data_IF_691614060386
#
_entry.id   IF_691614060386
#
_cell.length_a   1.000
_cell.length_b   1.000
_cell.length_c   1.000
_cell.angle_alpha   90.00
_cell.angle_beta   90.00
_cell.angle_gamma   90.00
#
_symmetry.space_group_name_H-M   'P 1'
#
loop_
_entity.id
_entity.type
_entity.pdbx_description
1 polymer ?
#
# COMPACT_ATOMS: atom_id res chain seq x y z
N UNK A 1 9.96 -1.98 0.14
CA UNK A 1 8.64 -1.95 1.35
C UNK A 1 8.98 -3.16 2.34
N UNK A 2 8.47 -3.07 3.93
CA UNK A 2 8.86 -4.60 4.85
C UNK A 2 7.80 -3.62 5.83
N UNK A 3 7.24 -4.81 6.63
CA UNK A 3 6.44 -5.11 7.91
C UNK A 3 7.76 -4.42 9.32
N UNK A 4 6.68 -3.57 9.84
CA UNK A 4 7.91 -3.27 11.58
C UNK A 4 8.50 -5.15 12.14
N UNK A 5 7.90 -5.82 12.06
CA UNK A 5 7.89 -6.92 12.00
C UNK A 5 9.77 -7.27 11.79
N UNK A 6 9.75 -7.55 10.03
CA UNK A 6 11.18 -7.56 9.47
C UNK A 6 11.98 -6.29 9.79
N UNK A 7 11.62 -5.29 10.03
CA UNK A 7 12.77 -4.15 10.50
C UNK A 7 13.34 -4.47 11.65
N UNK A 8 12.09 -4.86 12.82
CA UNK A 8 12.76 -5.41 14.28
C UNK A 8 13.58 -6.95 14.13
N UNK A 9 13.37 -7.72 13.19
CA UNK A 9 14.38 -8.47 12.95
C UNK A 9 15.63 -8.38 12.53
N UNK A 10 15.81 -7.21 11.38
CA UNK A 10 16.74 -6.37 10.55
C UNK A 10 17.87 -6.05 11.70
N UNK A 11 17.00 -5.38 12.73
CA UNK A 11 17.51 -4.69 14.02
C UNK A 11 18.82 -5.70 14.64
N UNK A 12 18.05 -6.67 15.29
CA UNK A 12 18.21 -7.54 15.88
C UNK A 12 19.23 -8.75 15.08
N UNK A 13 19.58 -8.70 14.55
CA UNK A 13 20.45 -9.67 13.23
C UNK A 13 21.99 -8.71 13.73
N UNK A 14 22.94 -10.01 14.18
CA UNK A 14 23.97 -10.22 14.59
C UNK A 14 25.18 -9.41 13.24
N UNK A 15 24.70 -9.81 12.13
CA UNK A 15 25.79 -9.52 10.83
C UNK A 15 25.49 -7.96 10.65
N UNK A 16 24.14 -7.52 10.79
CA UNK A 16 24.10 -5.92 10.44
C UNK A 16 24.56 -5.31 11.99
N UNK A 17 24.12 -6.03 12.99
CA UNK A 17 24.99 -5.36 14.01
C UNK A 17 26.45 -4.74 14.57
N UNK A 18 27.24 -5.92 13.70
CA UNK A 18 28.72 -5.64 13.44
C UNK A 18 28.77 -5.15 12.32
N UNK A 19 28.41 -4.72 11.18
CA UNK A 19 28.53 -3.91 9.95
C UNK A 19 28.22 -2.54 11.07
N UNK A 20 27.28 -2.05 11.56
CA UNK A 20 27.64 -0.76 12.15
C UNK A 20 28.07 -0.23 13.00
N UNK A 21 27.94 -1.34 14.11
CA UNK A 21 28.85 -0.72 15.16
C UNK A 21 29.97 -1.50 15.45
N UNK A 22 30.66 -2.71 14.66
CA UNK A 22 31.74 -3.07 14.96
C UNK A 22 31.39 -4.27 15.35
N UNK A 23 32.63 -4.89 15.61
CA UNK A 23 32.49 -6.21 16.37
C UNK A 23 32.35 -6.31 17.85
N UNK A 24 33.10 -5.27 18.40
CA UNK A 24 32.88 -5.10 20.21
C UNK A 24 31.51 -4.63 20.48
N UNK A 25 30.72 -4.26 20.07
CA UNK A 25 29.50 -3.72 20.63
C UNK A 25 28.31 -4.58 19.90
N UNK A 26 27.61 -5.04 21.31
CA UNK A 26 26.70 -5.81 20.58
C UNK A 26 25.05 -4.78 21.30
N UNK A 27 24.29 -3.88 20.49
CA UNK A 27 22.96 -3.37 20.78
C UNK A 27 22.13 -3.54 20.21
N UNK A 28 20.73 -3.32 20.26
CA UNK A 28 19.78 -3.00 19.52
C UNK A 28 19.81 -1.82 17.92
N UNK A 29 20.20 -2.15 17.04
CA UNK A 29 20.52 -1.00 16.49
C UNK A 29 19.23 0.10 16.48
N UNK A 30 19.23 1.21 16.12
CA UNK A 30 18.21 2.12 15.59
C UNK A 30 17.83 2.06 14.92
N UNK A 31 16.19 2.53 14.29
CA UNK A 31 15.73 2.77 13.03
C UNK A 31 16.58 3.09 11.81
N UNK A 32 17.34 4.35 12.57
CA UNK A 32 17.99 5.62 11.31
C UNK A 32 19.36 4.63 11.42
N UNK A 33 20.27 4.29 11.99
CA UNK A 33 21.10 3.41 12.02
C UNK A 33 21.29 2.33 11.04
N UNK A 34 20.16 1.13 10.99
CA UNK A 34 19.59 0.56 9.94
C UNK A 34 19.15 0.94 8.57
N UNK A 35 18.37 2.21 8.34
CA UNK A 35 18.38 3.04 7.29
C UNK A 35 19.24 3.29 6.61
N UNK A 36 20.21 3.99 7.29
CA UNK A 36 21.83 4.85 7.14
C UNK A 36 21.88 3.55 6.52
N UNK A 37 23.13 2.58 7.18
CA UNK A 37 23.46 1.40 6.50
C UNK A 37 22.91 0.77 5.02
N UNK A 38 21.36 0.61 5.08
CA UNK A 38 21.07 0.13 3.56
C UNK A 38 20.83 0.92 2.70
N UNK A 39 21.13 2.34 3.11
CA UNK A 39 21.15 3.44 2.09
C UNK A 39 22.49 3.89 1.86
N UNK A 40 23.46 3.51 2.43
CA UNK A 40 24.93 4.11 2.20
C UNK A 40 25.68 2.69 1.72
N UNK A 41 25.15 1.91 1.82
CA UNK A 41 25.96 0.16 1.14
C UNK A 41 25.24 -0.12 -0.29
N UNK A 42 23.65 -0.33 0.04
CA UNK A 42 22.86 -0.92 -1.12
C UNK A 42 22.59 0.58 -1.79
N UNK A 43 21.72 1.41 -1.57
CA UNK A 43 21.36 2.16 -2.28
C UNK A 43 19.75 1.97 -2.04
N UNK A 44 19.42 1.34 -1.15
CA UNK A 44 18.17 1.07 -0.65
C UNK A 44 17.53 1.76 0.31
N UNK A 45 16.18 2.57 0.12
CA UNK A 45 15.32 2.91 1.01
C UNK A 45 14.01 2.08 1.43
N UNK A 46 14.12 2.50 2.66
CA UNK A 46 13.24 1.48 3.60
C UNK A 46 11.70 2.00 3.83
N UNK A 47 11.03 1.75 2.75
CA UNK A 47 9.58 1.47 3.28
C UNK A 47 8.89 0.91 4.24
N UNK A 48 8.16 1.57 5.32
CA UNK A 48 6.97 0.51 5.82
C UNK A 48 5.54 0.49 5.84
N UNK A 49 4.85 -0.69 5.96
CA UNK A 49 4.13 -0.56 5.21
C UNK A 49 3.42 -1.89 6.59
N UNK A 50 2.44 -1.35 7.38
CA UNK A 50 1.83 -2.09 8.53
C UNK A 50 0.52 -1.92 8.59
N UNK A 51 -0.39 -1.31 7.59
CA UNK A 51 -1.50 -1.23 6.98
C UNK A 51 -2.49 -2.18 7.12
N UNK A 52 -3.70 -1.99 7.63
CA UNK A 52 -4.58 -3.15 7.76
C UNK A 52 -6.21 -2.29 7.50
N UNK A 53 -7.23 -3.40 7.08
CA UNK A 53 -8.17 -3.11 6.64
C UNK A 53 -9.43 -4.37 7.16
N UNK A 54 -10.51 -3.92 7.72
CA UNK A 54 -11.34 -4.38 7.78
C UNK A 54 -12.40 -4.62 6.64
N UNK A 55 -13.08 -5.94 6.79
CA UNK A 55 -13.75 -6.71 6.48
C UNK A 55 -15.15 -7.27 7.06
N UNK A 56 -16.28 -7.31 6.71
CA UNK A 56 -17.36 -8.11 6.78
C UNK A 56 -17.52 -9.56 6.13
N UNK A 57 -17.31 -10.86 6.60
CA UNK A 57 -17.72 -11.67 5.67
C UNK A 57 -19.14 -12.15 5.33
N UNK A 58 -19.44 -12.86 4.62
CA UNK A 58 -20.50 -13.23 3.92
C UNK A 58 -21.71 -13.70 5.75
N UNK A 59 -20.75 -14.16 6.70
CA UNK A 59 -21.28 -14.93 7.63
C UNK A 59 -22.14 -13.52 8.77
N UNK A 60 -21.69 -12.02 8.73
CA UNK A 60 -21.62 -10.95 9.24
C UNK A 60 -20.28 -10.98 10.81
N UNK A 61 -19.42 -11.70 10.03
CA UNK A 61 -18.20 -11.81 11.03
C UNK A 61 -17.29 -10.65 11.06
N UNK A 62 -16.58 -10.07 11.63
CA UNK A 62 -15.66 -8.96 11.28
C UNK A 62 -14.25 -9.00 11.49
N UNK A 63 -13.71 -9.15 10.16
CA UNK A 63 -12.50 -9.92 9.95
C UNK A 63 -11.29 -8.15 9.58
N UNK A 64 -10.48 -8.61 10.31
CA UNK A 64 -9.13 -7.53 10.17
C UNK A 64 -7.70 -8.73 9.28
N UNK A 65 -7.67 -8.03 8.10
CA UNK A 65 -6.55 -8.19 6.96
C UNK A 65 -5.73 -7.13 6.96
N UNK A 66 -4.57 -7.18 6.43
CA UNK A 66 -3.34 -6.75 6.34
C UNK A 66 -3.28 -6.46 4.98
N UNK A 67 -2.79 -5.16 4.47
CA UNK A 67 -2.15 -4.93 2.76
C UNK A 67 -1.11 -5.80 2.66
N UNK A 68 0.09 -5.73 3.96
CA UNK A 68 1.35 -5.91 3.50
C UNK A 68 1.65 -7.97 4.42
N UNK A 69 1.97 -8.57 4.36
CA UNK A 69 2.42 -9.76 4.62
C UNK A 69 3.04 -9.22 5.87
N UNK A 70 3.41 -9.80 6.89
CA UNK A 70 4.13 -9.39 8.04
C UNK A 70 5.39 -9.93 7.79
N UNK A 71 5.93 -10.86 7.21
CA UNK A 71 7.35 -12.31 7.06
C UNK A 71 7.54 -11.69 5.62
N UNK A 72 7.43 -10.82 5.18
CA UNK A 72 7.88 -9.97 3.63
C UNK A 72 8.59 -9.06 3.85
N UNK A 73 9.34 -9.17 2.43
CA UNK A 73 10.03 -8.00 2.35
C UNK A 73 10.03 -7.75 0.63
N UNK A 74 9.44 -7.01 0.53
CA UNK A 74 9.77 -6.40 -1.54
C UNK A 74 10.51 -5.36 -1.41
N UNK A 75 11.46 -6.15 -2.23
CA UNK A 75 12.34 -4.85 -2.91
C UNK A 75 11.75 -4.63 -4.54
N UNK A 76 11.92 -3.21 -5.18
CA UNK A 76 11.15 -2.76 -6.32
C UNK A 76 12.29 -1.44 -6.60
N UNK A 77 12.55 -1.15 -7.71
CA UNK A 77 12.69 -0.46 -8.79
C UNK A 77 11.99 0.65 -8.80
N UNK A 78 12.08 1.80 -7.94
CA UNK A 78 10.58 2.81 -8.03
C UNK A 78 11.30 3.87 -9.05
N UNK A 79 10.20 4.16 -9.58
CA UNK A 79 10.47 5.29 -10.57
C UNK A 79 11.11 6.51 -9.95
N UNK A 80 11.13 8.45 -10.71
CA UNK A 80 11.42 8.91 -10.41
C UNK A 80 10.66 9.75 -9.33
N UNK A 81 9.82 9.42 -9.20
CA UNK A 81 8.75 9.51 -8.13
C UNK A 81 8.59 8.69 -6.65
N UNK A 82 9.41 7.63 -6.82
CA UNK A 82 9.44 6.95 -5.83
C UNK A 82 8.23 6.05 -6.26
N UNK A 83 7.23 5.38 -6.56
CA UNK A 83 6.30 4.79 -6.95
C UNK A 83 6.47 3.47 -7.64
N UNK A 84 6.45 2.57 -7.26
CA UNK A 84 6.42 0.98 -8.09
C UNK A 84 4.92 1.12 -8.65
N UNK A 85 4.28 1.46 -8.73
CA UNK A 85 2.96 1.36 -9.37
C UNK A 85 2.46 2.38 -9.18
N UNK A 86 1.15 2.96 -9.73
CA UNK A 86 -0.23 3.83 -9.85
C UNK A 86 -1.42 3.10 -10.31
N UNK A 87 -2.42 4.24 -10.10
CA UNK A 87 -3.89 3.98 -10.52
C UNK A 87 -4.65 4.82 -11.64
N UNK A 88 -4.61 3.85 -12.53
CA UNK A 88 -5.71 4.62 -13.80
C UNK A 88 -6.77 4.91 -13.35
N UNK A 89 -7.81 5.76 -13.10
CA UNK A 89 -9.25 6.21 -13.08
C UNK A 89 -9.47 6.09 -14.50
N UNK A 90 -10.65 5.59 -14.78
CA UNK A 90 -11.43 5.64 -15.95
C UNK A 90 -12.85 6.71 -15.73
N UNK A 91 -13.45 6.75 -16.97
CA UNK A 91 -15.30 7.29 -16.89
C UNK A 91 -15.59 5.89 -16.37
N UNK A 92 -16.68 6.34 -15.74
CA UNK A 92 -18.15 5.46 -15.40
C UNK A 92 -18.90 5.46 -16.45
N UNK A 93 -19.57 3.92 -16.74
CA UNK A 93 -20.90 4.02 -17.84
C UNK A 93 -21.94 5.20 -17.37
N UNK A 94 -21.87 5.32 -16.07
CA UNK A 94 -22.85 6.25 -15.23
C UNK A 94 -22.20 8.03 -15.93
N UNK A 95 -20.96 8.07 -15.89
CA UNK A 95 -20.66 9.05 -16.11
C UNK A 95 -20.74 9.63 -17.50
N UNK A 96 -20.83 8.66 -18.70
CA UNK A 96 -21.31 8.64 -19.63
C UNK A 96 -22.79 9.23 -20.20
N UNK A 97 -23.63 8.64 -19.12
CA UNK A 97 -25.06 8.77 -19.25
C UNK A 97 -25.42 9.88 -18.82
N UNK A 98 -24.95 10.15 -17.62
CA UNK A 98 -25.43 11.71 -17.25
C UNK A 98 -23.98 12.84 -17.67
N UNK A 99 -23.10 12.49 -18.02
CA UNK A 99 -22.36 14.00 -18.67
C UNK A 99 -23.07 15.22 -19.19
N UNK A 100 -24.73 15.24 -19.63
CA UNK A 100 -25.85 16.05 -20.11
C UNK A 100 -26.20 16.72 -18.64
N UNK A 101 -25.74 16.43 -17.32
CA UNK A 101 -26.54 16.83 -16.24
C UNK A 101 -24.88 17.28 -15.58
N UNK A 102 -24.00 16.79 -15.46
CA UNK A 102 -22.48 17.35 -14.57
C UNK A 102 -21.95 18.17 -15.27
N UNK A 103 -22.32 19.44 -14.80
CA UNK A 103 -21.17 20.46 -15.13
C UNK A 103 -19.42 20.15 -15.20
N UNK A 104 -18.89 20.38 -16.17
CA UNK A 104 -17.84 20.49 -16.18
C UNK A 104 -16.80 20.64 -15.67
N UNK A 105 -16.51 21.11 -14.43
CA UNK A 105 -15.79 21.68 -13.19
C UNK A 105 -15.69 20.87 -12.30
N UNK A 106 -15.65 19.42 -12.22
CA UNK A 106 -15.40 18.55 -10.93
C UNK A 106 -14.88 17.20 -11.71
N UNK A 107 -14.02 17.36 -12.79
CA UNK A 107 -13.50 15.78 -13.03
C UNK A 107 -12.78 15.02 -11.89
N UNK A 108 -13.70 14.75 -11.13
CA UNK A 108 -13.81 13.59 -9.95
C UNK A 108 -13.98 11.86 -10.93
N UNK A 109 -13.21 11.33 -10.66
CA UNK A 109 -12.92 9.95 -11.26
C UNK A 109 -14.01 8.78 -10.39
N UNK A 110 -15.14 9.43 -9.40
CA UNK A 110 -16.02 8.79 -8.88
C UNK A 110 -17.06 10.02 -9.61
N UNK A 111 -18.13 8.68 -9.69
CA UNK A 111 -19.34 9.65 -10.35
C UNK A 111 -20.67 9.27 -8.88
N UNK A 112 -20.68 10.83 -8.38
CA UNK A 112 -21.97 10.37 -7.45
C UNK A 112 -23.65 10.83 -7.90
N UNK A 113 -24.17 9.24 -7.90
CA UNK A 113 -25.40 9.74 -8.29
C UNK A 113 -26.50 9.47 -7.43
N UNK A 114 -27.75 10.25 -7.01
CA UNK A 114 -28.54 10.42 -6.29
C UNK A 114 -29.85 10.51 -7.25
N UNK A 115 -30.98 9.97 -6.28
CA UNK A 115 -32.20 9.62 -6.83
C UNK A 115 -33.23 9.32 -5.34
N UNK A 116 -34.14 9.67 -5.20
CA UNK A 116 -35.17 9.91 -3.90
C UNK A 116 -36.49 9.05 -5.30
N UNK A 117 -37.07 7.80 -3.77
CA UNK A 117 -38.14 7.21 -4.30
C UNK A 117 -38.96 7.50 -3.39
N UNK A 118 -40.29 7.34 -4.36
CA UNK A 118 -41.70 7.73 -3.12
C UNK A 118 -42.40 7.03 -2.34
N UNK A 119 -42.06 5.40 -2.85
CA UNK A 119 -42.54 4.57 -1.45
C UNK A 119 -42.19 3.34 -1.50
N UNK A 120 -40.77 2.92 -0.22
CA UNK A 120 -41.14 3.90 0.65
C UNK A 120 -40.28 5.04 0.52
N UNK A 121 -40.27 6.11 0.96
CA UNK A 121 -39.58 7.59 1.00
C UNK A 121 -38.36 7.81 1.29
N UNK A 122 -37.80 7.16 0.80
CA UNK A 122 -35.93 7.09 0.92
C UNK A 122 -35.15 8.23 -0.22
N UNK A 123 -34.24 8.49 0.21
CA UNK A 123 -32.97 9.42 -0.79
C UNK A 123 -31.89 8.23 -0.91
N UNK A 124 -31.67 7.89 -1.88
CA UNK A 124 -30.75 6.70 -2.58
C UNK A 124 -29.05 7.36 -2.91
N UNK A 125 -28.12 7.06 -2.50
CA UNK A 125 -26.70 7.66 -3.17
C UNK A 125 -25.87 6.59 -3.30
N UNK A 126 -25.58 6.34 -4.94
CA UNK A 126 -24.38 5.54 -5.69
C UNK A 126 -23.29 6.28 -5.50
N UNK A 127 -22.05 5.64 -5.23
CA UNK A 127 -20.74 5.97 -5.81
C UNK A 127 -20.09 4.98 -6.71
N UNK A 128 -20.07 5.40 -7.78
CA UNK A 128 -19.23 4.53 -8.83
C UNK A 128 -17.96 4.98 -9.33
N UNK A 129 -17.02 4.34 -9.54
CA UNK A 129 -15.34 4.74 -9.79
C UNK A 129 -15.06 3.37 -10.84
N UNK A 130 -14.35 3.63 -11.43
CA UNK A 130 -13.42 2.66 -12.15
C UNK A 130 -11.96 2.71 -12.19
N UNK A 131 -11.25 1.44 -11.76
CA UNK A 131 -9.98 1.86 -11.06
C UNK A 131 -9.19 0.66 -11.49
N UNK A 132 -8.20 0.68 -12.25
CA UNK A 132 -6.88 -0.04 -12.53
C UNK A 132 -5.77 -0.07 -12.11
N UNK A 133 -5.06 -0.98 -11.30
CA UNK A 133 -3.67 -0.49 -10.98
C UNK A 133 -2.73 -1.17 -12.34
N UNK A 134 -2.25 -0.27 -12.21
CA UNK A 134 -1.02 -0.54 -13.18
C UNK A 134 0.64 0.00 -12.44
N UNK A 135 1.70 -1.65 -12.39
CA UNK A 135 3.12 -1.46 -12.06
C UNK A 135 3.58 -1.59 -13.34
N UNK A 136 3.79 -0.47 -14.12
CA UNK A 136 4.77 -0.65 -15.03
C UNK A 136 6.19 -1.52 -15.27
N UNK A 137 7.25 -1.28 -13.82
CA UNK A 137 8.24 -1.50 -13.62
C UNK A 137 7.46 -3.07 -13.02
N UNK A 138 6.59 -4.00 -12.89
CA UNK A 138 6.39 -5.48 -12.12
C UNK A 138 7.49 -6.31 -12.15
N UNK A 139 8.15 -6.46 -13.12
CA UNK A 139 9.39 -7.30 -13.68
C UNK A 139 10.79 -6.82 -12.76
N UNK A 140 10.85 -5.68 -12.39
CA UNK A 140 12.13 -4.89 -11.41
C UNK A 140 11.40 -5.25 -9.85
N UNK A 141 10.75 -5.70 -9.60
CA UNK A 141 10.34 -6.44 -8.31
C UNK A 141 10.78 -7.68 -7.85
N UNK A 142 11.20 -8.19 -6.33
CA UNK A 142 11.68 -9.22 -5.86
C UNK A 142 10.73 -9.24 -4.43
N UNK A 143 10.01 -10.49 -4.16
CA UNK A 143 9.72 -11.00 -3.65
C UNK A 143 10.70 -11.83 -2.36
N UNK A 144 11.01 -11.38 -0.81
CA UNK A 144 11.77 -12.37 -0.09
C UNK A 144 10.92 -12.20 0.83
N UNK A 145 10.37 -13.72 1.17
CA UNK A 145 9.77 -14.33 2.32
C UNK A 145 10.87 -14.84 3.47
N UNK A 146 10.43 -14.62 4.80
CA UNK A 146 11.20 -15.33 5.38
C UNK A 146 10.25 -16.59 5.97
N UNK A 147 10.84 -18.31 5.50
CA UNK A 147 10.05 -19.20 6.11
C UNK A 147 10.28 -18.77 7.73
N UNK A 148 9.34 -19.01 8.37
CA UNK A 148 8.67 -18.89 10.09
C UNK A 148 9.28 -20.68 10.31
N UNK A 149 10.56 -20.92 10.75
CA UNK A 149 10.32 -21.96 11.38
C UNK A 149 9.01 -21.78 12.03
#
# INVERSE_FOLDING_TARGET
VTSLKMINYMRNNTAMQTAVLGAANKRLLTRQELANLLMQEYGITVGRCDEKFRYRKADGTLMTGRYFKEDVFTLYEADAGGSFGTGLWGPTPEENEYRQFIQEENRSFVTLSMWATQDPVAVWTKASGMFIPVAPKANGGIVIGTKGE
#
